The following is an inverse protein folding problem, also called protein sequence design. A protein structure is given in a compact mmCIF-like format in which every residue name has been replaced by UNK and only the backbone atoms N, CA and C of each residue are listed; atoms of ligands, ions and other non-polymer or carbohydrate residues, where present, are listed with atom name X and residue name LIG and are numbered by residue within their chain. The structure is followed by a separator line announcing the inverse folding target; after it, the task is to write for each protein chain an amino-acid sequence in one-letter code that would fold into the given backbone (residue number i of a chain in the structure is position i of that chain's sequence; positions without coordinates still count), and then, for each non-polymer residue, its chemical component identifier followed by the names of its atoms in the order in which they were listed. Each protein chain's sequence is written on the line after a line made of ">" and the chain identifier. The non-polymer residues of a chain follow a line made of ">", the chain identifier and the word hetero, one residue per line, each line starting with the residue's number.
data_IF_085885864388
#
_entry.id   IF_085885864388
#
_cell.length_a   1.000
_cell.length_b   1.000
_cell.length_c   1.000
_cell.angle_alpha   90.00
_cell.angle_beta   90.00
_cell.angle_gamma   90.00
#
_symmetry.space_group_name_H-M   'P 1'
#
loop_
_entity.id
_entity.type
_entity.pdbx_description
1 polymer ?
#
# COMPACT_ATOMS: atom_id res chain seq x y z
N UNK A 1 -16.60 -17.04 -12.15
CA UNK A 1 -16.06 -16.58 -11.80
C UNK A 1 -15.93 -15.14 -10.54
N UNK A 2 -15.34 -15.62 -9.65
CA UNK A 2 -15.73 -14.14 -8.61
C UNK A 2 -14.80 -13.52 -8.82
N UNK A 3 -14.93 -11.80 -8.52
CA UNK A 3 -14.43 -10.78 -9.24
C UNK A 3 -14.12 -10.52 -7.74
N UNK A 4 -13.05 -9.52 -7.71
CA UNK A 4 -12.62 -9.09 -6.47
C UNK A 4 -10.62 -8.12 -6.58
N UNK A 5 -10.60 -7.50 -5.97
CA UNK A 5 -9.54 -6.29 -5.33
C UNK A 5 -8.61 -6.90 -4.28
N UNK A 6 -7.71 -6.37 -4.42
CA UNK A 6 -6.73 -6.45 -3.02
C UNK A 6 -6.00 -5.61 -3.02
N UNK A 7 -5.66 -5.00 -1.89
CA UNK A 7 -5.28 -3.35 -1.34
C UNK A 7 -4.52 -3.29 -0.12
N UNK A 8 -3.03 -3.47 -0.65
CA UNK A 8 -1.89 -3.25 0.53
C UNK A 8 -1.94 -1.84 1.42
N UNK A 9 -1.51 -1.65 2.25
CA UNK A 9 -1.13 -0.27 3.31
C UNK A 9 -2.14 0.35 2.51
N UNK A 10 -3.44 0.14 2.24
CA UNK A 10 -4.27 1.23 1.38
C UNK A 10 -4.22 2.77 2.30
N UNK A 11 -3.94 3.81 1.34
CA UNK A 11 -4.41 5.17 2.10
C UNK A 11 -5.56 5.21 1.38
N UNK A 12 -6.74 5.42 2.41
CA UNK A 12 -7.94 4.98 2.31
C UNK A 12 -9.05 6.28 3.04
N UNK A 13 -8.67 7.10 3.98
CA UNK A 13 -9.21 8.37 4.31
C UNK A 13 -8.04 8.83 5.21
N UNK A 14 -7.79 10.22 4.99
CA UNK A 14 -6.67 10.60 5.63
C UNK A 14 -6.71 10.94 7.48
N UNK A 15 -7.86 11.25 7.76
CA UNK A 15 -8.39 11.22 9.20
C UNK A 15 -7.65 10.09 9.94
N UNK A 16 -7.77 8.89 9.27
CA UNK A 16 -7.29 7.66 10.16
C UNK A 16 -5.99 7.32 9.70
N UNK A 17 -5.82 7.91 8.48
CA UNK A 17 -3.81 7.30 8.26
C UNK A 17 -2.82 8.31 8.80
N UNK A 18 -3.70 9.57 8.95
CA UNK A 18 -2.81 10.45 9.28
C UNK A 18 -2.77 10.23 11.09
N UNK A 19 -3.56 9.98 11.89
CA UNK A 19 -4.22 10.06 13.26
C UNK A 19 -3.37 8.71 13.70
N UNK A 20 -3.05 8.00 13.00
CA UNK A 20 -2.84 6.60 13.63
C UNK A 20 -0.96 6.57 13.59
N UNK A 21 0.08 7.31 12.90
CA UNK A 21 1.05 7.71 12.90
C UNK A 21 1.61 8.03 13.84
N UNK A 22 1.39 9.02 15.05
CA UNK A 22 1.78 9.31 16.56
C UNK A 22 1.81 7.75 17.49
N UNK A 23 0.56 6.86 18.06
CA UNK A 23 1.09 5.85 18.35
C UNK A 23 1.73 4.73 17.86
N UNK A 24 2.17 4.64 16.47
CA UNK A 24 2.72 4.01 15.67
C UNK A 24 4.17 4.18 15.80
N UNK A 25 4.94 5.21 15.58
CA UNK A 25 6.03 5.61 16.11
C UNK A 25 6.10 5.66 17.49
N UNK A 26 5.51 5.52 18.42
CA UNK A 26 5.74 5.65 19.47
C UNK A 26 5.98 4.06 20.19
N UNK A 27 5.16 3.45 19.96
CA UNK A 27 5.49 1.91 20.10
C UNK A 27 6.40 1.05 19.81
N UNK A 28 7.05 1.79 18.40
CA UNK A 28 8.23 1.19 18.11
C UNK A 28 9.63 1.30 18.14
N UNK A 29 10.11 2.14 19.08
CA UNK A 29 11.37 2.63 19.57
C UNK A 29 12.40 2.97 18.78
N UNK A 30 12.27 2.89 16.59
CA UNK A 30 12.82 3.41 16.19
C UNK A 30 13.94 4.73 16.64
N UNK A 31 14.94 5.28 16.36
CA UNK A 31 15.25 5.00 14.92
C UNK A 31 17.06 5.47 15.00
N UNK A 32 17.96 4.69 14.11
CA UNK A 32 18.62 5.73 13.39
C UNK A 32 18.29 5.36 11.72
N UNK A 33 18.43 6.96 11.16
CA UNK A 33 17.83 6.96 9.95
C UNK A 33 18.76 7.11 8.41
N UNK A 34 20.34 6.69 8.67
CA UNK A 34 21.12 6.92 7.39
C UNK A 34 21.47 5.57 6.53
N UNK A 35 20.71 4.33 7.24
CA UNK A 35 21.53 2.46 6.25
C UNK A 35 19.94 2.44 5.67
N UNK A 36 18.82 2.31 6.12
CA UNK A 36 17.98 1.98 5.10
C UNK A 36 17.03 2.69 4.26
N UNK A 37 17.50 3.61 3.96
CA UNK A 37 17.26 4.52 2.89
C UNK A 37 17.88 4.28 1.18
N UNK A 38 19.53 3.91 1.57
CA UNK A 38 20.63 3.73 0.92
C UNK A 38 20.60 2.68 -0.20
N UNK A 39 19.93 1.44 0.32
CA UNK A 39 20.27 0.44 -0.58
C UNK A 39 19.29 -0.31 -1.76
N UNK A 40 17.67 0.01 -1.49
CA UNK A 40 17.19 -0.39 -2.40
C UNK A 40 16.69 0.24 -3.87
N UNK A 41 16.72 1.84 -3.85
CA UNK A 41 16.08 2.57 -4.41
C UNK A 41 17.06 2.46 -6.11
N UNK A 42 18.61 2.46 -5.80
CA UNK A 42 19.43 2.79 -6.80
C UNK A 42 19.27 1.57 -7.73
N UNK A 43 19.27 0.13 -7.36
CA UNK A 43 18.76 -1.18 -8.22
C UNK A 43 18.12 -1.00 -9.04
N UNK A 44 17.13 -0.89 -8.58
CA UNK A 44 15.94 -0.53 -9.43
C UNK A 44 16.13 0.54 -10.77
N UNK A 45 16.12 1.57 -10.70
CA UNK A 45 16.65 2.53 -11.11
C UNK A 45 17.87 2.41 -12.56
N UNK A 46 19.11 1.54 -12.09
CA UNK A 46 19.95 0.89 -13.13
C UNK A 46 18.97 -0.12 -13.99
N UNK A 47 18.95 -1.47 -12.96
CA UNK A 47 17.64 -2.29 -13.51
C UNK A 47 16.92 -2.09 -15.05
N UNK A 48 15.80 -1.04 -14.57
CA UNK A 48 14.85 -0.16 -15.24
C UNK A 48 14.95 0.78 -16.33
N UNK A 49 16.55 1.14 -16.23
CA UNK A 49 17.12 1.89 -17.75
C UNK A 49 18.29 1.16 -18.22
N UNK A 50 18.27 0.21 -18.11
CA UNK A 50 19.43 -0.93 -18.97
C UNK A 50 18.66 -1.15 -20.61
N UNK A 51 19.25 -0.41 -21.03
CA UNK A 51 19.29 -0.29 -22.50
C UNK A 51 18.54 -2.02 -23.23
N UNK A 52 18.83 -3.33 -22.64
CA UNK A 52 18.42 -4.93 -22.83
C UNK A 52 17.23 -4.93 -22.21
N UNK A 53 16.75 -4.45 -21.32
CA UNK A 53 15.62 -4.57 -19.91
C UNK A 53 14.20 -3.67 -20.97
N UNK A 54 14.98 -2.37 -21.72
CA UNK A 54 14.34 -1.87 -22.26
C UNK A 54 13.83 -2.16 -23.64
N UNK A 55 14.52 -2.58 -24.18
CA UNK A 55 14.23 -3.37 -25.45
C UNK A 55 13.11 -4.22 -25.17
N UNK A 56 13.59 -4.98 -23.96
CA UNK A 56 13.00 -6.34 -24.25
C UNK A 56 11.31 -6.62 -23.23
N UNK A 57 11.35 -5.19 -22.81
CA UNK A 57 10.08 -4.87 -22.29
C UNK A 57 9.22 -3.85 -23.43
N UNK A 58 9.66 -3.60 -24.89
CA UNK A 58 9.30 -3.21 -26.03
C UNK A 58 8.97 -1.54 -25.77
N UNK A 59 9.90 -1.24 -24.58
CA UNK A 59 10.23 0.54 -25.16
C UNK A 59 11.19 0.76 -25.73
N UNK A 60 10.65 1.38 -27.16
CA UNK A 60 11.60 2.17 -28.03
C UNK A 60 11.96 3.19 -27.75
N UNK A 61 13.48 3.15 -28.55
CA UNK A 61 14.09 4.58 -28.76
C UNK A 61 13.57 5.73 -28.62
N UNK A 62 13.95 6.90 -28.02
CA UNK A 62 13.47 8.40 -28.48
C UNK A 62 11.93 8.06 -28.08
N UNK A 63 10.89 7.73 -27.33
CA UNK A 63 9.71 7.38 -26.67
C UNK A 63 9.44 7.99 -25.82
N UNK A 64 10.31 7.67 -24.77
CA UNK A 64 9.79 8.00 -23.48
C UNK A 64 11.37 8.23 -22.82
N UNK A 65 11.40 9.73 -21.81
CA UNK A 65 12.73 9.07 -21.27
C UNK A 65 13.37 8.40 -20.26
N UNK A 66 14.06 8.71 -19.22
CA UNK A 66 14.87 8.17 -18.30
C UNK A 66 14.13 7.60 -17.59
N UNK A 67 13.84 6.17 -17.25
CA UNK A 67 12.74 5.96 -15.98
C UNK A 67 12.86 6.20 -14.58
N UNK A 68 11.98 7.07 -14.20
CA UNK A 68 12.29 7.48 -12.40
C UNK A 68 10.80 6.52 -11.73
N UNK A 69 11.50 6.21 -10.42
CA UNK A 69 10.08 5.53 -9.74
C UNK A 69 8.54 6.27 -9.48
N UNK A 70 9.11 7.38 -8.98
CA UNK A 70 7.98 8.29 -9.05
C UNK A 70 7.86 9.70 -9.71
N UNK A 71 6.99 9.89 -10.34
CA UNK A 71 7.06 11.26 -10.88
C UNK A 71 5.75 11.32 -9.91
N UNK A 72 6.87 12.99 -9.54
CA UNK A 72 5.21 14.23 -8.82
C UNK A 72 4.88 15.15 -9.63
N UNK A 73 5.63 15.19 -10.75
CA UNK A 73 4.93 16.86 -11.97
C UNK A 73 4.07 16.26 -12.96
N UNK A 74 2.54 15.49 -12.10
CA UNK A 74 1.28 14.91 -12.71
C UNK A 74 0.87 15.92 -12.32
N UNK A 75 0.11 16.07 -13.25
CA UNK A 75 -1.06 17.33 -13.20
C UNK A 75 -2.25 16.45 -12.63
N UNK A 76 -2.68 16.13 -11.18
CA UNK A 76 -3.36 15.72 -10.34
C UNK A 76 -4.03 16.40 -9.47
N UNK A 77 -5.27 16.27 -9.56
CA UNK A 77 -6.08 17.28 -8.48
C UNK A 77 -6.66 16.22 -7.05
N UNK A 78 -6.34 16.29 -6.35
CA UNK A 78 -7.25 15.30 -5.40
C UNK A 78 -8.34 15.59 -4.54
N UNK A 79 -9.21 15.69 -5.23
CA UNK A 79 -10.82 15.88 -4.79
C UNK A 79 -11.19 14.79 -4.54
N UNK A 80 -11.02 13.57 -4.28
CA UNK A 80 -11.02 12.16 -3.44
C UNK A 80 -10.47 12.01 -2.26
N UNK A 81 -11.27 12.97 -1.39
CA UNK A 81 -10.63 12.69 -0.05
C UNK A 81 -10.88 11.40 0.82
N UNK A 82 -12.10 10.56 0.53
CA UNK A 82 -12.17 8.71 1.15
C UNK A 82 -12.59 8.00 0.37
N UNK A 83 -12.19 6.81 0.04
CA UNK A 83 -12.04 5.43 -0.09
C UNK A 83 -13.24 4.62 0.03
N UNK A 84 -13.51 4.87 1.61
CA UNK A 84 -14.21 4.21 2.30
C UNK A 84 -15.61 3.47 1.76
N UNK A 85 -16.40 4.54 1.57
CA UNK A 85 -17.93 4.37 1.09
C UNK A 85 -17.62 3.40 -0.43
N UNK A 86 -16.67 3.58 -1.11
CA UNK A 86 -16.18 3.01 -2.50
C UNK A 86 -16.31 1.43 -2.23
N UNK A 87 -15.25 0.86 -1.09
CA UNK A 87 -15.52 -0.59 -0.70
C UNK A 87 -16.39 -1.18 -0.46
N UNK A 88 -18.07 0.00 0.72
CA UNK A 88 -18.59 -1.00 0.75
C UNK A 88 -19.56 -1.00 -0.53
N UNK A 89 -19.52 0.07 -1.27
CA UNK A 89 -20.27 -0.28 -2.89
C UNK A 89 -19.93 -1.45 -3.62
N UNK A 90 -18.43 -1.35 -3.83
CA UNK A 90 -17.99 -2.58 -4.50
C UNK A 90 -18.18 -4.04 -3.66
N UNK A 91 -18.67 -4.05 -2.16
CA UNK A 91 -18.83 -4.88 -1.44
C UNK A 91 -20.17 -5.60 -2.14
N UNK A 92 -21.24 -4.38 -1.82
CA UNK A 92 -22.40 -4.70 -2.70
C UNK A 92 -22.62 -5.33 -3.43
N UNK A 93 -21.63 -4.99 -4.47
CA UNK A 93 -21.91 -5.51 -5.68
C UNK A 93 -21.53 -7.06 -5.93
N UNK A 94 -21.13 -7.60 -4.83
CA UNK A 94 -20.88 -8.78 -4.77
C UNK A 94 -18.69 -9.14 -5.39
N UNK A 95 -18.24 -7.77 -5.28
CA UNK A 95 -16.74 -8.04 -5.31
C UNK A 95 -16.14 -8.46 -3.97
N UNK A 96 -15.57 -9.23 -3.68
CA UNK A 96 -14.80 -9.77 -2.56
C UNK A 96 -13.01 -8.42 -2.49
N UNK A 97 -12.92 -7.89 -1.24
CA UNK A 97 -11.89 -7.31 -0.84
C UNK A 97 -10.78 -8.04 -0.56
N UNK A 98 -9.74 -8.13 -0.25
CA UNK A 98 -8.18 -8.77 0.75
C UNK A 98 -7.64 -7.58 0.86
N UNK A 99 -8.15 -6.90 1.95
CA UNK A 99 -6.91 -6.17 2.56
C UNK A 99 -5.94 -6.07 3.83
N UNK A 100 -5.01 -5.80 3.54
CA UNK A 100 -3.44 -5.83 4.46
C UNK A 100 -2.59 -5.08 4.30
N UNK A 101 -2.13 -4.92 5.80
CA UNK A 101 -1.09 -4.09 6.21
C UNK A 101 -0.31 -4.29 6.82
N UNK A 102 1.38 -4.27 6.46
CA UNK A 102 2.67 -3.99 6.87
C UNK A 102 2.78 -3.78 8.49
N UNK A 103 2.59 -4.13 9.27
CA UNK A 103 2.19 -3.65 10.50
C UNK A 103 3.24 -2.85 11.33
N UNK A 104 4.51 -2.41 10.65
CA UNK A 104 5.70 -1.73 10.56
C UNK A 104 5.57 -0.15 9.83
N UNK A 105 4.40 -0.48 8.92
CA UNK A 105 4.27 1.06 7.87
C UNK A 105 4.44 2.23 8.44
N UNK A 106 4.51 2.83 9.11
CA UNK A 106 4.17 4.69 9.44
C UNK A 106 3.10 5.29 8.39
N UNK A 107 3.72 4.99 7.21
CA UNK A 107 2.68 5.92 6.95
C UNK A 107 1.52 5.63 6.46
N UNK A 108 0.82 4.21 6.05
CA UNK A 108 0.01 4.22 5.88
C UNK A 108 -0.73 2.95 7.83
N UNK A 109 -0.79 2.98 8.84
CA UNK A 109 -0.38 2.27 9.64
C UNK A 109 -1.58 1.38 9.78
N UNK A 110 -1.76 -0.18 10.25
CA UNK A 110 -2.71 -1.46 10.27
C UNK A 110 -3.70 0.16 11.03
N UNK A 111 -3.27 0.65 12.22
CA UNK A 111 -4.43 0.79 13.19
C UNK A 111 -4.92 1.87 12.47
N UNK A 112 -5.09 1.95 11.36
CA UNK A 112 -5.78 3.31 10.48
C UNK A 112 -6.78 2.35 9.69
N UNK A 113 -6.33 1.56 9.22
CA UNK A 113 -6.86 0.58 7.90
C UNK A 113 -7.88 -0.34 9.22
N UNK A 114 -7.30 -0.73 10.01
CA UNK A 114 -8.60 -1.39 11.22
C UNK A 114 -9.90 -0.20 11.64
N UNK A 115 -9.43 0.81 11.68
CA UNK A 115 -10.09 2.05 12.31
C UNK A 115 -11.70 2.02 11.16
N UNK A 116 -11.54 2.37 9.91
CA UNK A 116 -12.14 2.54 8.71
C UNK A 116 -13.06 1.33 7.99
N UNK A 117 -12.55 -0.07 8.37
CA UNK A 117 -13.00 -1.37 8.72
C UNK A 117 -14.23 -1.42 9.49
N UNK A 118 -13.50 -0.82 11.01
CA UNK A 118 -14.86 -1.20 11.79
C UNK A 118 -16.05 -0.33 11.66
N UNK A 119 -15.66 1.35 10.95
CA UNK A 119 -16.59 1.80 10.56
C UNK A 119 -17.20 1.51 9.82
N UNK A 120 -17.24 0.46 8.86
CA UNK A 120 -18.01 -0.14 7.42
C UNK A 120 -19.17 -1.03 8.38
N UNK A 121 -19.23 -1.44 9.38
CA UNK A 121 -19.68 -1.64 10.91
C UNK A 121 -20.19 -3.63 9.74
N UNK A 122 -19.25 -3.67 9.20
CA UNK A 122 -19.49 -5.39 8.76
C UNK A 122 -19.74 -6.69 9.61
N UNK A 123 -20.59 -7.80 9.22
CA UNK A 123 -20.67 -8.95 10.04
C UNK A 123 -19.16 -9.45 9.99
N UNK A 124 -19.02 -9.74 11.55
CA UNK A 124 -18.20 -10.78 11.49
C UNK A 124 -18.14 -12.31 11.42
N UNK A 125 -17.57 -12.68 10.19
CA UNK A 125 -18.09 -14.30 10.01
C UNK A 125 -16.89 -14.99 10.75
N UNK A 126 -15.85 -14.81 10.77
CA UNK A 126 -14.91 -15.29 11.01
C UNK A 126 -13.81 -14.56 12.06
N UNK A 127 -13.54 -15.27 13.77
CA UNK A 127 -12.87 -14.06 14.16
C UNK A 127 -11.09 -13.89 14.17
N UNK A 128 -10.75 -12.84 14.70
CA UNK A 128 -9.60 -12.25 14.38
C UNK A 128 -7.93 -13.95 14.50
N UNK A 129 -7.02 -13.99 14.02
CA UNK A 129 -6.76 -15.05 14.37
C UNK A 129 -5.04 -14.71 13.53
N UNK A 130 -4.11 -15.50 14.25
CA UNK A 130 -2.62 -15.78 13.35
C UNK A 130 -2.81 -16.39 12.37
N UNK A 131 -1.98 -16.16 10.99
CA UNK A 131 -1.99 -16.76 9.91
C UNK A 131 -0.64 -16.98 10.23
N UNK A 132 -0.41 -18.52 9.57
CA UNK A 132 1.15 -19.22 9.86
C UNK A 132 1.71 -19.11 8.19
N UNK A 133 2.95 -19.03 7.89
CA UNK A 133 4.02 -19.37 6.85
C UNK A 133 5.22 -20.13 7.48
N UNK A 134 5.48 -21.20 7.22
CA UNK A 134 6.89 -22.15 7.31
C UNK A 134 6.58 -22.32 9.23
N UNK A 135 5.70 -22.36 9.60
CA UNK A 135 5.63 -22.69 10.86
C UNK A 135 5.82 -21.24 11.67
N UNK A 136 5.93 -20.22 11.56
CA UNK A 136 6.10 -18.87 12.02
C UNK A 136 5.01 -17.92 11.91
N UNK A 137 4.31 -17.37 13.13
CA UNK A 137 3.22 -16.30 12.78
C UNK A 137 3.76 -15.22 11.90
N UNK A 138 2.72 -15.28 10.44
CA UNK A 138 3.18 -14.33 9.80
C UNK A 138 2.32 -12.77 9.91
N UNK A 139 1.24 -13.11 10.51
CA UNK A 139 0.61 -11.89 11.07
C UNK A 139 -0.68 -12.36 11.37
#
# INVERSE_FOLDING_TARGET
>A
MTQGYVAGNPRTERQFDEGGKIPFLHGMGLISNELYEKASYVVLKIWANDKTVRESLGVHKGTVGEWIRCNFDVDYIADVYSTVEYHLTLMRKGYRALIYSGDHDCQVPFTGTQAWIRFLNLSVVDDWRPWYAAGQVAG
#
